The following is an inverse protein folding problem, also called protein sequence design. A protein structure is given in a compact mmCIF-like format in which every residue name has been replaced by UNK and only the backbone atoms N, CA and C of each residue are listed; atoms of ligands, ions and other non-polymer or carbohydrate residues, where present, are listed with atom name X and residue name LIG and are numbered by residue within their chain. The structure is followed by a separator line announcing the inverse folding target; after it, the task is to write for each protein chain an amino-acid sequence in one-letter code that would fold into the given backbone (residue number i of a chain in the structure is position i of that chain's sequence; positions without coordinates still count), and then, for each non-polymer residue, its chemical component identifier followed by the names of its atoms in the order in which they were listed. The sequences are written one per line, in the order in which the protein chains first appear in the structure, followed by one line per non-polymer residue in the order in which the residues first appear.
data_IF_529728211341
#
_entry.id   IF_529728211341
#
_cell.length_a   1.000
_cell.length_b   1.000
_cell.length_c   1.000
_cell.angle_alpha   90.00
_cell.angle_beta   90.00
_cell.angle_gamma   90.00
#
_symmetry.space_group_name_H-M   'P 1'
#
loop_
_entity.id
_entity.type
_entity.pdbx_description
1 polymer ?
#
# COMPACT_ATOMS: atom_id res chain seq x y z
N UNK A 1 -2.98 7.24 -25.79
CA UNK A 1 -2.26 7.13 -25.16
C UNK A 1 -3.36 6.52 -24.01
N UNK A 2 -3.21 4.97 -23.63
CA UNK A 2 -3.88 4.40 -23.00
C UNK A 2 -4.27 5.75 -21.95
N UNK A 3 -5.49 5.64 -21.31
CA UNK A 3 -5.63 6.98 -19.86
C UNK A 3 -5.24 6.30 -18.83
N UNK A 4 -4.13 6.37 -18.25
CA UNK A 4 -3.32 6.02 -17.14
C UNK A 4 -4.35 6.37 -16.19
N UNK A 5 -5.17 5.09 -15.07
CA UNK A 5 -5.90 4.96 -13.81
C UNK A 5 -5.43 5.37 -12.80
N UNK A 6 -5.86 5.94 -11.91
CA UNK A 6 -5.13 5.95 -10.34
C UNK A 6 -4.77 4.14 -9.83
N UNK A 7 -5.99 3.36 -10.51
CA UNK A 7 -5.26 2.18 -10.33
C UNK A 7 -4.39 1.77 -10.84
N UNK A 8 -4.08 1.26 -12.31
CA UNK A 8 -2.60 1.13 -12.65
C UNK A 8 -1.40 2.39 -11.98
N UNK A 9 -1.73 3.32 -12.34
CA UNK A 9 -0.56 4.06 -10.96
C UNK A 9 -0.21 3.85 -9.58
N UNK A 10 -1.39 3.37 -9.05
CA UNK A 10 -1.09 3.12 -7.66
C UNK A 10 -0.73 1.38 -7.54
N UNK A 11 -0.95 0.61 -8.45
CA UNK A 11 -0.11 -0.86 -8.89
C UNK A 11 1.69 -0.76 -9.08
N UNK A 12 1.80 0.50 -9.78
CA UNK A 12 3.24 0.73 -10.42
C UNK A 12 4.33 1.34 -9.08
N UNK A 13 3.22 1.97 -8.46
CA UNK A 13 4.14 3.04 -7.62
C UNK A 13 3.73 2.20 -5.95
N UNK A 14 3.36 0.97 -6.31
CA UNK A 14 2.61 0.50 -5.07
C UNK A 14 4.00 0.75 -3.37
N UNK A 15 4.92 0.21 -3.84
CA UNK A 15 6.18 0.07 -2.64
C UNK A 15 6.71 1.82 -2.69
N UNK A 16 6.49 2.66 -3.34
CA UNK A 16 6.62 4.05 -2.65
C UNK A 16 5.30 4.39 -1.79
N UNK A 17 4.20 3.89 -2.15
CA UNK A 17 2.77 4.12 -1.52
C UNK A 17 2.98 3.73 -0.10
N UNK A 18 3.68 2.50 -0.10
CA UNK A 18 3.60 1.68 1.24
C UNK A 18 5.15 2.21 2.25
N UNK A 19 5.77 2.97 1.51
CA UNK A 19 7.00 3.59 2.54
C UNK A 19 6.23 4.75 2.83
N UNK A 20 5.51 5.38 2.24
CA UNK A 20 5.07 7.16 2.22
C UNK A 20 3.92 6.71 3.84
N UNK A 21 3.33 5.30 3.61
CA UNK A 21 2.46 4.97 4.86
C UNK A 21 3.03 4.96 6.02
N UNK A 22 4.41 3.78 6.08
CA UNK A 22 4.90 4.28 6.96
C UNK A 22 5.30 4.66 7.92
N UNK A 23 5.82 5.69 6.57
CA UNK A 23 6.88 7.00 7.17
C UNK A 23 5.25 7.86 8.14
N UNK A 24 4.39 7.83 7.25
CA UNK A 24 3.31 8.76 7.98
C UNK A 24 2.91 8.27 10.18
N UNK A 25 2.95 6.52 9.77
CA UNK A 25 2.80 5.82 10.99
C UNK A 25 3.81 6.33 11.84
N UNK A 26 5.14 6.12 11.55
CA UNK A 26 6.49 6.76 12.30
C UNK A 26 6.46 8.06 13.02
N UNK A 27 5.80 8.92 12.16
CA UNK A 27 5.50 9.94 12.90
C UNK A 27 4.71 10.32 13.45
N UNK A 28 3.28 9.28 13.69
CA UNK A 28 2.10 9.63 14.27
C UNK A 28 2.32 8.67 15.72
N UNK A 29 3.71 8.05 15.57
CA UNK A 29 3.65 7.35 16.98
C UNK A 29 4.38 8.17 17.75
N UNK A 30 5.54 8.54 17.03
CA UNK A 30 6.64 10.20 17.45
C UNK A 30 5.67 10.80 18.23
N UNK A 31 4.58 11.40 17.68
CA UNK A 31 3.55 12.08 18.39
C UNK A 31 2.25 11.77 19.48
N UNK A 32 2.94 10.60 20.05
CA UNK A 32 1.81 9.67 20.44
C UNK A 32 0.66 8.93 20.43
N UNK A 33 -0.11 9.65 18.71
CA UNK A 33 -0.77 8.91 18.04
C UNK A 33 -1.00 7.36 18.13
N UNK A 34 -0.90 6.50 19.04
CA UNK A 34 -0.88 5.43 18.33
C UNK A 34 -1.83 4.66 17.58
N UNK A 35 -3.12 4.93 17.90
CA UNK A 35 -4.13 4.13 17.66
C UNK A 35 -4.22 4.95 15.69
N UNK A 36 -3.93 5.84 15.42
CA UNK A 36 -3.63 6.62 13.84
C UNK A 36 -2.32 5.76 13.38
N UNK A 37 -1.29 5.88 14.41
CA UNK A 37 -0.73 4.97 13.28
C UNK A 37 -0.74 3.86 12.82
N UNK A 38 -1.57 2.93 13.90
CA UNK A 38 -2.19 1.50 13.74
C UNK A 38 -3.14 1.24 12.69
N UNK A 39 -3.80 2.46 12.06
CA UNK A 39 -4.63 2.82 11.22
C UNK A 39 -4.00 2.58 9.77
N UNK A 40 -2.76 3.56 9.70
CA UNK A 40 -2.01 4.01 8.83
C UNK A 40 -1.32 2.12 8.75
N UNK A 41 -0.94 1.77 9.28
CA UNK A 41 -0.35 0.28 9.09
C UNK A 41 -0.97 -0.80 8.48
N UNK A 42 -2.46 -0.86 8.93
CA UNK A 42 -3.60 -1.29 8.35
C UNK A 42 -3.91 -1.52 6.99
N UNK A 43 -3.60 0.26 6.54
CA UNK A 43 -3.92 0.47 5.47
C UNK A 43 -2.73 -0.02 4.21
N UNK A 44 -1.94 0.24 4.49
CA UNK A 44 -0.55 -0.37 4.26
C UNK A 44 -0.70 -1.80 4.03
N UNK A 45 -0.67 -2.95 4.87
CA UNK A 45 -0.98 -4.32 4.98
C UNK A 45 -2.08 -4.92 3.74
N UNK A 46 -3.21 -3.91 4.20
CA UNK A 46 -4.30 -4.21 2.72
C UNK A 46 -4.08 -4.51 1.41
N UNK A 47 -3.09 -2.72 1.59
CA UNK A 47 -2.89 -3.01 -0.04
C UNK A 47 -1.63 -3.81 -0.80
N UNK A 48 -0.56 -3.96 0.21
CA UNK A 48 0.59 -5.24 0.09
C UNK A 48 -0.39 -6.90 -0.15
N UNK A 49 -1.09 -6.63 0.31
CA UNK A 49 -1.99 -8.22 0.74
C UNK A 49 -2.80 -8.17 -0.85
N UNK A 50 -2.78 -7.28 -1.19
CA UNK A 50 -4.19 -7.07 -2.39
C UNK A 50 -3.23 -7.45 -3.70
N UNK A 51 -2.15 -6.46 -3.58
CA UNK A 51 -1.30 -6.62 -4.49
C UNK A 51 -0.93 -8.12 -4.36
N UNK A 52 -0.11 -8.81 -4.04
CA UNK A 52 0.37 -9.99 -3.34
C UNK A 52 -0.79 -10.86 -3.73
N UNK A 53 -2.04 -10.87 -3.69
CA UNK A 53 -3.03 -12.07 -4.02
C UNK A 53 -3.01 -11.96 -5.84
N UNK A 54 -3.29 -10.23 -6.47
CA UNK A 54 -3.35 -10.23 -7.61
C UNK A 54 -2.08 -10.97 -8.38
N UNK A 55 -0.67 -10.66 -7.95
CA UNK A 55 0.54 -11.78 -8.41
C UNK A 55 0.20 -13.13 -8.50
N UNK A 56 -0.20 -13.69 -7.45
CA UNK A 56 -0.66 -15.13 -7.16
C UNK A 56 -1.24 -15.84 -8.40
N UNK A 57 -2.30 -15.12 -8.48
CA UNK A 57 -3.75 -15.06 -9.51
C UNK A 57 -3.36 -15.15 -10.71
N UNK A 58 -2.10 -14.41 -11.44
CA UNK A 58 -1.46 -14.47 -12.61
C UNK A 58 -0.55 -15.64 -12.69
N UNK A 59 0.47 -15.78 -11.81
CA UNK A 59 1.42 -17.05 -11.92
C UNK A 59 0.49 -18.29 -12.06
N UNK A 60 -0.69 -18.20 -11.53
CA UNK A 60 -0.99 -19.82 -11.57
C UNK A 60 -2.16 -20.41 -13.51
N UNK A 61 -1.69 -18.80 -13.84
CA UNK A 61 -2.94 -19.20 -15.42
C UNK A 61 -1.92 -19.15 -16.27
N UNK A 62 -0.56 -18.92 -16.20
CA UNK A 62 0.66 -19.04 -17.53
C UNK A 62 1.27 -20.19 -17.18
#
# INVERSE_FOLDING_TARGET
MADETVGSLAELYLGNILYAIELAALSLTEQGKADAAAYYRGIGRKLAEAHGRAKAGDETQA
#
